data_IF_659608047192
#
_entry.id   IF_659608047192
#
_cell.length_a   1.000
_cell.length_b   1.000
_cell.length_c   1.000
_cell.angle_alpha   90.00
_cell.angle_beta   90.00
_cell.angle_gamma   90.00
#
_symmetry.space_group_name_H-M   'P 1'
#
loop_
_entity.id
_entity.type
_entity.pdbx_description
1 polymer ?
#
# COMPACT_ATOMS: atom_id res chain seq x y z
N UNK A 1 -1.91 -0.33 -10.46
CA UNK A 1 -2.02 -0.70 -9.08
C UNK A 1 -0.74 -0.69 -8.63
N UNK A 2 -0.40 -0.18 -7.52
CA UNK A 2 0.74 -0.89 -6.67
C UNK A 2 0.68 -1.82 -5.28
N UNK A 3 1.61 -2.36 -4.89
CA UNK A 3 1.50 -2.51 -3.66
C UNK A 3 2.70 -2.44 -2.53
N UNK A 4 2.44 -1.63 -1.75
CA UNK A 4 3.32 -0.84 -0.75
C UNK A 4 3.56 -2.48 0.94
N UNK A 5 4.13 -2.38 1.38
CA UNK A 5 5.15 -3.08 2.13
C UNK A 5 5.44 -2.55 3.15
N UNK A 6 4.11 -2.26 4.27
CA UNK A 6 3.88 -1.71 5.34
C UNK A 6 4.37 -2.09 6.51
N UNK A 7 5.07 -1.65 7.61
CA UNK A 7 5.51 -2.56 9.10
C UNK A 7 4.17 -2.23 9.74
N UNK A 8 3.77 -3.44 10.53
CA UNK A 8 2.92 -3.16 11.85
C UNK A 8 2.65 -1.72 12.69
N UNK A 9 4.42 -1.53 12.99
CA UNK A 9 3.88 -0.35 13.44
C UNK A 9 4.10 1.35 12.78
N UNK A 10 4.14 1.00 11.98
CA UNK A 10 3.69 2.41 10.81
C UNK A 10 2.22 2.27 9.99
N UNK A 11 0.85 1.09 10.09
CA UNK A 11 0.56 1.12 9.38
C UNK A 11 -1.29 2.10 10.10
N UNK A 12 -0.83 2.50 11.61
CA UNK A 12 -2.25 3.37 12.02
C UNK A 12 -1.37 4.70 11.25
N UNK A 13 -0.60 5.22 11.70
CA UNK A 13 0.03 6.65 10.86
C UNK A 13 -0.35 6.73 9.63
N UNK A 14 -0.14 5.62 8.55
CA UNK A 14 0.01 5.77 7.69
C UNK A 14 -1.53 6.22 7.75
N UNK A 15 -2.81 5.44 7.93
CA UNK A 15 -4.34 5.62 7.82
C UNK A 15 -4.32 6.71 8.40
N UNK A 16 -4.26 7.47 9.69
CA UNK A 16 -4.37 8.57 10.36
C UNK A 16 -3.67 9.93 9.27
N UNK A 17 -2.68 9.68 8.72
CA UNK A 17 -1.57 10.99 8.42
C UNK A 17 -1.81 10.82 6.76
N UNK A 18 -2.56 9.85 6.11
CA UNK A 18 -2.76 9.51 4.96
C UNK A 18 -1.36 9.81 3.85
N UNK A 19 -0.01 9.29 4.53
CA UNK A 19 1.35 9.41 4.25
C UNK A 19 1.65 8.20 3.91
N UNK A 20 2.44 7.64 3.15
CA UNK A 20 3.22 6.90 2.90
C UNK A 20 5.12 7.19 2.97
N UNK A 21 5.75 7.05 3.49
CA UNK A 21 7.50 7.18 2.81
C UNK A 21 7.80 6.41 2.67
N UNK A 22 9.18 6.82 1.62
CA UNK A 22 9.77 5.85 1.06
C UNK A 22 11.10 6.40 0.68
N UNK A 23 12.24 5.57 0.11
CA UNK A 23 13.71 6.04 0.28
C UNK A 23 13.68 6.51 -1.28
N UNK A 24 13.27 5.41 -2.20
CA UNK A 24 13.23 5.64 -3.72
C UNK A 24 12.01 6.35 -4.34
N UNK A 25 12.08 7.36 -5.09
CA UNK A 25 10.92 8.06 -6.38
C UNK A 25 10.56 6.84 -6.88
N UNK A 26 9.37 6.50 -6.55
CA UNK A 26 8.42 5.48 -7.71
C UNK A 26 7.87 6.82 -8.32
N UNK A 27 7.58 6.26 -9.81
CA UNK A 27 6.29 6.73 -11.06
C UNK A 27 5.30 6.49 -10.51
N UNK A 28 5.28 6.76 -9.12
CA UNK A 28 3.60 6.85 -8.90
C UNK A 28 2.45 8.28 -8.73
N UNK A 29 1.69 8.04 -9.91
CA UNK A 29 0.88 8.92 -10.30
C UNK A 29 -0.38 9.29 -9.29
N UNK A 30 -0.66 10.55 -9.35
CA UNK A 30 -2.26 11.13 -9.03
C UNK A 30 -3.42 9.63 -9.61
N UNK A 31 -4.18 9.23 -8.68
CA UNK A 31 -5.53 8.45 -9.05
C UNK A 31 -4.73 7.28 -9.11
N UNK A 32 -4.12 6.60 -9.01
CA UNK A 32 -3.00 5.38 -8.76
C UNK A 32 -3.58 4.44 -7.40
N UNK A 33 -4.06 3.40 -7.94
CA UNK A 33 -4.77 2.54 -6.60
C UNK A 33 -3.62 1.85 -6.15
N UNK A 34 -3.13 1.85 -4.50
CA UNK A 34 -2.05 1.46 -4.01
C UNK A 34 -2.71 0.60 -2.64
N UNK A 35 -2.05 -0.83 -2.38
CA UNK A 35 -2.50 -1.93 -1.28
C UNK A 35 -1.39 -1.71 -0.52
N UNK A 36 -2.14 -0.96 0.39
CA UNK A 36 -1.09 -1.77 2.21
C UNK A 36 -1.32 -2.75 2.37
N UNK A 37 -0.03 -3.65 2.59
CA UNK A 37 0.54 -5.11 2.50
C UNK A 37 1.45 -5.14 3.78
N UNK A 38 0.67 -6.02 5.19
CA UNK A 38 1.50 -5.70 6.28
C UNK A 38 2.90 -7.06 5.50
N UNK A 39 3.76 -6.76 6.47
CA UNK A 39 5.38 -7.46 5.96
C UNK A 39 5.00 -8.73 6.68
N UNK A 40 5.97 -9.89 5.99
CA UNK A 40 5.59 -11.55 6.60
C UNK A 40 5.78 -11.37 7.95
N UNK A 41 7.34 -10.64 8.38
CA UNK A 41 7.89 -10.45 10.16
C UNK A 41 6.47 -9.85 10.74
N UNK A 42 6.11 -8.92 10.18
CA UNK A 42 4.43 -8.63 11.43
C UNK A 42 2.90 -9.74 10.60
N UNK A 43 3.08 -10.32 9.83
CA UNK A 43 2.02 -11.51 9.91
C UNK A 43 2.50 -12.75 9.68
N UNK A 44 3.07 -13.53 10.47
CA UNK A 44 4.32 -14.87 9.98
C UNK A 44 3.24 -15.56 9.89
N UNK A 45 2.11 -15.59 9.83
CA UNK A 45 0.67 -16.84 8.95
C UNK A 45 0.87 -16.58 7.95
N UNK A 46 1.03 -15.61 7.22
CA UNK A 46 0.82 -14.97 5.79
C UNK A 46 2.10 -14.68 5.15
N UNK A 47 2.10 -14.58 4.14
CA UNK A 47 2.89 -13.70 2.93
C UNK A 47 3.27 -12.13 3.15
N UNK A 48 1.85 -11.87 3.61
CA UNK A 48 1.44 -10.79 3.93
C UNK A 48 0.25 -10.42 3.67
N UNK A 49 -0.49 -9.99 4.33
CA UNK A 49 -2.26 -9.51 4.14
C UNK A 49 -2.38 -7.92 3.70
N UNK A 50 -3.16 -7.27 2.64
CA UNK A 50 -3.65 -6.24 2.40
C UNK A 50 -4.94 -5.65 3.63
N UNK A 51 -4.12 -4.53 4.13
CA UNK A 51 -4.96 -4.37 5.44
C UNK A 51 -5.62 -3.19 4.79
N UNK A 52 -5.10 -2.20 3.40
CA UNK A 52 -5.97 -1.01 3.13
C UNK A 52 -5.48 -1.25 1.78
N UNK A 53 -6.12 0.20 1.33
CA UNK A 53 -6.09 0.94 -0.01
C UNK A 53 -6.19 2.23 0.62
N UNK A 54 -5.31 2.86 -0.47
CA UNK A 54 -4.63 4.29 -0.29
C UNK A 54 -5.19 4.62 -2.31
N UNK A 55 -5.59 5.92 -2.64
CA UNK A 55 -5.48 6.24 -3.99
C UNK A 55 -4.53 7.21 -4.01
N UNK A 56 -3.41 7.35 -4.41
CA UNK A 56 -2.22 8.33 -4.77
C UNK A 56 -2.86 9.99 -5.51
N UNK A 57 -2.15 11.00 -4.20
CA UNK A 57 -2.41 11.75 -5.07
C UNK A 57 -0.39 12.40 -5.97
N UNK A 58 -0.26 12.09 -5.21
CA UNK A 58 0.99 11.82 -5.75
C UNK A 58 2.60 11.42 -5.14
N UNK A 59 3.72 11.69 -5.65
CA UNK A 59 4.95 11.49 -4.48
C UNK A 59 5.23 12.91 -4.51
N UNK A 60 5.78 13.79 -3.34
CA UNK A 60 6.66 14.64 -2.88
C UNK A 60 7.64 14.37 -2.32
N UNK A 61 8.59 15.21 -2.24
CA UNK A 61 10.24 14.71 -0.96
C UNK A 61 9.94 15.41 0.01
N UNK A 62 9.99 14.36 1.19
CA UNK A 62 10.07 14.87 2.54
C UNK A 62 10.96 15.76 3.40
N UNK A 63 10.90 17.21 2.55
CA UNK A 63 11.77 18.49 2.72
C UNK A 63 12.16 19.24 4.08
N UNK A 64 10.99 18.65 4.74
CA UNK A 64 10.76 19.36 6.32
C UNK A 64 10.87 17.83 7.53
N UNK A 65 11.65 16.74 7.03
CA UNK A 65 12.04 15.42 7.88
C UNK A 65 10.36 15.32 8.90
N UNK A 66 9.26 15.19 8.30
CA UNK A 66 8.47 15.09 8.49
C UNK A 66 7.77 13.44 9.03
N UNK A 67 8.80 12.28 7.95
CA UNK A 67 8.85 11.26 8.72
C UNK A 67 9.93 10.78 10.05
N UNK A 68 10.68 11.84 10.18
CA UNK A 68 11.44 11.52 11.46
C UNK A 68 10.44 11.82 12.75
N UNK A 69 9.68 13.04 12.58
CA UNK A 69 8.35 13.11 13.33
C UNK A 69 7.76 12.21 13.88
N UNK A 70 6.98 11.82 12.37
CA UNK A 70 6.20 10.64 12.70
C UNK A 70 6.53 8.95 13.19
N UNK A 71 7.98 8.85 12.65
CA UNK A 71 8.46 7.45 12.70
C UNK A 71 9.72 7.40 13.22
N UNK A 72 9.89 8.23 13.73
CA UNK A 72 11.69 8.53 14.37
C UNK A 72 12.65 7.82 13.01
N UNK A 73 12.49 8.03 11.55
CA UNK A 73 13.65 7.69 10.84
C UNK A 73 13.44 8.55 9.73
N UNK A 74 14.28 9.48 8.83
CA UNK A 74 14.34 9.65 7.83
C UNK A 74 14.09 8.68 6.51
N UNK A 75 13.00 9.22 5.34
CA UNK A 75 12.71 8.93 4.33
C UNK A 75 13.24 10.60 3.11
N UNK A 76 12.91 9.91 2.28
CA UNK A 76 13.32 10.97 1.27
C UNK A 76 11.96 11.35 0.19
N UNK A 77 10.40 10.76 0.41
CA UNK A 77 9.84 10.76 -0.30
C UNK A 77 8.62 10.58 0.44
N UNK A 78 7.91 10.98 0.19
CA UNK A 78 6.11 11.00 0.56
C UNK A 78 5.54 10.50 -0.54
N UNK A 79 4.55 9.60 -0.27
CA UNK A 79 3.10 9.28 -0.82
C UNK A 79 2.25 9.60 -0.41
N UNK A 80 1.66 10.43 -1.15
CA UNK A 80 0.52 11.32 -0.45
C UNK A 80 -0.95 10.54 -0.78
N UNK A 81 -1.85 10.39 -0.13
CA UNK A 81 -3.19 10.04 -0.37
C UNK A 81 -4.25 10.82 -0.66
N UNK A 82 -4.38 10.91 -1.59
CA UNK A 82 -5.72 11.40 -2.04
C UNK A 82 -7.31 10.87 -1.36
N UNK A 83 -7.43 9.78 -0.71
CA UNK A 83 -8.43 9.08 -0.12
C UNK A 83 -7.50 7.50 0.63
N UNK A 84 -7.76 7.44 2.02
CA UNK A 84 -7.24 6.39 2.16
C UNK A 84 -8.49 5.34 3.12
N UNK A 85 -8.90 4.22 2.45
CA UNK A 85 -9.74 2.68 3.18
C UNK A 85 -8.79 1.86 4.00
N UNK A 86 -9.55 2.00 5.01
CA UNK A 86 -8.88 0.69 6.22
C UNK A 86 -9.90 -0.43 6.07
N UNK A 87 -9.36 -1.87 5.40
CA UNK A 87 -9.89 -2.77 5.10
C UNK A 87 -10.58 -3.35 6.60
N UNK A 88 -11.89 -3.71 6.67
CA UNK A 88 -11.91 -4.52 8.05
C UNK A 88 -11.44 -5.80 8.50
N UNK A 89 -11.14 -6.50 9.21
CA UNK A 89 -10.72 -7.62 9.68
C UNK A 89 -11.02 -9.14 8.70
N UNK A 90 -12.66 -9.02 8.10
CA UNK A 90 -12.69 -10.10 7.59
C UNK A 90 -12.30 -10.01 6.19
N UNK A 91 -12.16 -8.58 5.42
CA UNK A 91 -12.04 -8.34 4.38
C UNK A 91 -10.86 -8.26 3.75
N UNK A 92 -9.49 -8.56 5.17
CA UNK A 92 -8.13 -8.58 4.72
C UNK A 92 -8.28 -9.66 4.04
N UNK A 93 -6.92 -10.17 3.09
CA UNK A 93 -6.45 -11.02 1.98
C UNK A 93 -5.43 -11.15 1.68
N UNK A 94 -4.92 -12.65 1.13
CA UNK A 94 -3.43 -12.41 1.18
C UNK A 94 -3.26 -12.15 -0.95
N UNK A 95 -2.02 -11.84 -1.65
CA UNK A 95 -2.24 -11.85 -2.86
C UNK A 95 -2.75 -12.98 -3.14
N UNK A 96 -1.79 -14.22 -2.93
CA UNK A 96 -2.25 -15.41 -3.04
C UNK A 96 -3.44 -16.06 -3.60
N UNK A 97 -4.60 -15.62 -2.25
CA UNK A 97 -5.74 -15.77 -2.94
C UNK A 97 -6.44 -15.57 -3.88
N UNK A 98 -6.27 -14.32 -4.86
CA UNK A 98 -6.80 -13.48 -5.73
C UNK A 98 -5.94 -14.36 -7.44
N UNK A 99 -4.70 -13.88 -7.31
CA UNK A 99 -3.67 -14.37 -8.36
C UNK A 99 -2.99 -15.10 -8.71
N UNK A 100 -2.81 -16.24 -7.13
CA UNK A 100 -2.19 -17.30 -7.66
C UNK A 100 -0.80 -17.72 -6.78
N UNK A 101 -0.33 -17.88 -8.11
CA UNK A 101 1.73 -18.59 -7.89
C UNK A 101 2.26 -17.24 -8.06
N UNK A 102 1.44 -16.31 -9.27
CA UNK A 102 2.16 -15.06 -9.74
C UNK A 102 2.22 -13.76 -8.70
N UNK A 103 1.24 -13.89 -7.09
CA UNK A 103 1.83 -13.23 -6.63
C UNK A 103 2.96 -13.16 -5.43
N UNK A 104 3.44 -14.77 -5.92
CA UNK A 104 4.95 -14.97 -5.12
C UNK A 104 5.82 -13.76 -5.58
N UNK A 105 5.93 -13.39 -6.68
CA UNK A 105 6.83 -12.65 -7.47
C UNK A 105 6.53 -11.18 -6.27
N UNK A 106 5.42 -11.03 -5.71
CA UNK A 106 5.66 -9.80 -5.33
C UNK A 106 5.49 -9.49 -3.81
N UNK A 107 5.87 -10.49 -3.25
CA UNK A 107 6.74 -10.71 -1.90
C UNK A 107 8.13 -10.36 -1.50
N UNK A 108 8.75 -9.63 -2.25
CA UNK A 108 9.57 -8.97 -2.45
C UNK A 108 9.96 -7.82 -1.37
N UNK A 109 11.10 -7.82 -0.80
CA UNK A 109 11.33 -7.18 0.41
C UNK A 109 11.23 -5.73 -0.22
N UNK A 110 10.84 -5.30 -1.19
CA UNK A 110 10.55 -4.18 -1.58
C UNK A 110 9.69 -2.98 -1.25
N UNK A 111 10.00 -1.78 -0.96
CA UNK A 111 8.92 -0.64 -0.45
C UNK A 111 7.90 -0.37 -1.15
N UNK A 112 7.76 -0.67 -2.32
CA UNK A 112 6.73 -0.86 -3.17
C UNK A 112 7.22 -1.30 -4.67
N UNK A 113 6.11 -1.87 -5.36
CA UNK A 113 6.14 -2.71 -6.35
C UNK A 113 4.46 -2.51 -7.11
N UNK A 114 4.88 -2.38 -8.45
CA UNK A 114 4.01 -2.46 -9.58
C UNK A 114 3.11 -3.80 -10.10
N UNK A 115 2.08 -4.13 -10.00
CA UNK A 115 1.13 -5.18 -10.55
C UNK A 115 1.40 -4.94 -11.83
N UNK A 116 1.42 -5.98 -12.24
CA UNK A 116 1.13 -6.13 -13.72
C UNK A 116 -0.58 -6.06 -14.19
N UNK A 117 -1.12 -5.85 -15.68
CA UNK A 117 -1.71 -4.94 -15.29
C UNK A 117 -3.04 -6.09 -15.25
N UNK A 118 -2.89 -7.36 -15.41
CA UNK A 118 -4.01 -8.86 -15.66
C UNK A 118 -4.38 -8.89 -13.59
N UNK A 119 -2.83 -8.87 -13.01
CA UNK A 119 -2.85 -9.26 -11.29
C UNK A 119 -3.57 -7.67 -11.06
N UNK A 120 -3.34 -6.83 -11.83
CA UNK A 120 -4.13 -5.73 -11.00
C UNK A 120 -5.42 -5.50 -11.13
N UNK A 121 -5.97 -6.14 -12.67
CA UNK A 121 -7.55 -6.25 -12.62
C UNK A 121 -8.19 -7.14 -11.63
N UNK A 122 -7.74 -8.15 -11.55
CA UNK A 122 -8.04 -9.49 -10.25
C UNK A 122 -8.10 -8.85 -9.14
N UNK A 123 -7.36 -7.94 -8.63
CA UNK A 123 -7.45 -7.54 -7.08
C UNK A 123 -8.62 -6.27 -7.28
N UNK A 124 -8.56 -5.50 -7.91
CA UNK A 124 -9.82 -4.35 -8.57
C UNK A 124 -11.33 -5.18 -8.09
N UNK A 125 -11.17 -6.40 -9.04
CA UNK A 125 -12.52 -7.02 -8.68
C UNK A 125 -12.93 -7.21 -7.41
N UNK A 126 -11.64 -7.93 -6.53
CA UNK A 126 -11.66 -7.88 -5.49
C UNK A 126 -12.29 -7.13 -4.43
N UNK A 127 -11.98 -5.91 -4.64
CA UNK A 127 -12.28 -4.68 -4.28
C UNK A 127 -13.73 -3.86 -4.84
N UNK A 128 -14.08 -4.56 -5.39
CA UNK A 128 -15.23 -3.62 -6.47
C UNK A 128 -15.89 -2.53 -5.34
N UNK A 129 -16.42 -3.23 -4.19
CA UNK A 129 -17.15 -2.58 -3.04
C UNK A 129 -16.65 -0.86 -2.84
N UNK A 130 -15.30 -1.47 -2.41
CA UNK A 130 -14.51 -0.38 -1.59
C UNK A 130 -14.14 0.93 -2.70
N UNK A 131 -13.80 0.01 -4.18
CA UNK A 131 -13.90 0.89 -5.36
C UNK A 131 -14.43 1.82 -5.62
N UNK A 132 -16.28 1.51 -5.43
CA UNK A 132 -17.05 2.54 -5.61
C UNK A 132 -17.57 3.65 -4.46
N UNK A 133 -16.51 3.67 -3.66
CA UNK A 133 -16.72 4.74 -2.90
C UNK A 133 -15.41 5.77 -3.19
N UNK A 134 -14.33 5.09 -3.98
CA UNK A 134 -13.35 5.65 -4.29
C UNK A 134 -13.25 6.90 -6.09
N UNK A 135 -13.95 5.88 -6.97
CA UNK A 135 -14.42 5.96 -8.27
C UNK A 135 -15.28 7.79 -7.78
N UNK A 136 -15.71 7.64 -6.77
CA UNK A 136 -16.87 8.94 -7.20
C UNK A 136 -16.62 10.38 -6.60
#
# INVERSE_FOLDING_TARGET
MWRLNVRRMYLNNVFDVGKFFVNRRFNIQHGELLLLQLVKKDDPRHLGRIRGIMESDGVVEDEHDESVELYGRKWKYSILASRIIRLQPRDWFDLDDIIGINARKYYTQVEAMRLEHDDALAVERRLVRYLKHIKQ
#
